data_IF_033929063950
#
_entry.id   IF_033929063950
#
_cell.length_a   1.000
_cell.length_b   1.000
_cell.length_c   1.000
_cell.angle_alpha   90.00
_cell.angle_beta   90.00
_cell.angle_gamma   90.00
#
_symmetry.space_group_name_H-M   'P 1'
#
loop_
_entity.id
_entity.type
_entity.pdbx_description
1 polymer ?
#
# COMPACT_ATOMS: atom_id res chain seq x y z
N UNK A 1 -5.71 -16.31 7.75
CA UNK A 1 -5.03 -15.20 8.56
C UNK A 1 -3.39 -14.77 7.92
N UNK A 2 -2.50 -15.41 7.75
CA UNK A 2 -1.61 -15.57 7.13
C UNK A 2 -1.45 -15.01 5.87
N UNK A 3 -1.94 -15.76 5.13
CA UNK A 3 -2.24 -15.11 3.45
C UNK A 3 -3.24 -14.24 3.49
N UNK A 4 -4.34 -13.55 4.28
CA UNK A 4 -5.28 -12.90 3.77
C UNK A 4 -4.02 -11.07 4.58
N UNK A 5 -2.74 -11.32 5.75
CA UNK A 5 -2.26 -10.41 5.78
C UNK A 5 -1.28 -9.74 4.84
N UNK A 6 -0.52 -11.10 4.21
CA UNK A 6 0.11 -11.31 3.10
C UNK A 6 -0.45 -10.10 1.71
N UNK A 7 -1.90 -10.99 1.47
CA UNK A 7 -2.43 -10.28 0.60
C UNK A 7 -2.36 -8.69 0.97
N UNK A 8 -3.31 -7.89 1.89
CA UNK A 8 -3.08 -6.77 2.74
C UNK A 8 -2.00 -5.95 2.22
N UNK A 9 -0.44 -6.51 3.11
CA UNK A 9 0.54 -5.88 2.99
C UNK A 9 0.51 -5.67 1.29
N UNK A 10 0.25 -6.61 -0.03
CA UNK A 10 0.59 -6.46 -1.10
C UNK A 10 -0.65 -5.64 -1.82
N UNK A 11 -1.74 -5.39 -1.04
CA UNK A 11 -2.21 -4.19 -1.82
C UNK A 11 -2.07 -2.42 -1.20
N UNK A 12 -2.23 -2.63 0.17
CA UNK A 12 -1.19 -1.27 0.49
C UNK A 12 0.01 -1.16 -0.45
N UNK A 13 1.31 -1.73 -1.02
CA UNK A 13 2.37 -1.96 -1.96
C UNK A 13 2.20 -1.19 -2.81
N UNK A 14 0.46 -2.08 -3.15
CA UNK A 14 -0.26 -1.38 -5.01
C UNK A 14 -0.16 -0.04 -4.62
N UNK A 15 -0.87 0.21 -3.62
CA UNK A 15 -1.99 1.50 -3.26
C UNK A 15 -0.75 3.20 -3.23
N UNK A 16 0.52 2.29 -2.52
CA UNK A 16 1.63 3.47 -2.13
C UNK A 16 2.04 3.40 -3.78
N UNK A 17 2.02 2.45 -4.72
CA UNK A 17 2.83 2.68 -5.88
C UNK A 17 1.63 3.53 -6.80
N UNK A 18 0.53 3.17 -6.92
CA UNK A 18 -0.33 3.85 -7.77
C UNK A 18 -0.33 5.46 -7.07
N UNK A 19 -0.32 5.60 -5.94
CA UNK A 19 0.31 7.36 -5.32
C UNK A 19 0.87 7.78 -5.63
N UNK A 20 2.27 7.13 -5.62
CA UNK A 20 3.61 7.94 -5.97
C UNK A 20 3.73 8.22 -7.33
N UNK A 21 3.03 7.10 -8.53
CA UNK A 21 3.12 7.48 -9.94
C UNK A 21 1.59 8.46 -10.03
N UNK A 22 0.75 8.51 -9.37
CA UNK A 22 -0.20 10.03 -9.49
C UNK A 22 0.51 11.28 -9.24
N UNK A 23 1.45 11.23 -8.23
CA UNK A 23 1.57 12.35 -7.73
C UNK A 23 3.58 12.50 -8.58
N UNK A 24 4.03 11.82 -9.45
CA UNK A 24 5.05 11.89 -10.36
C UNK A 24 5.34 12.96 -11.15
N UNK A 25 4.18 13.32 -11.54
CA UNK A 25 3.74 14.63 -12.40
C UNK A 25 2.46 15.38 -12.26
N UNK A 26 2.87 16.73 -11.79
CA UNK A 26 1.53 17.12 -10.57
C UNK A 26 0.65 18.06 -12.13
N UNK A 27 0.83 17.81 -13.14
CA UNK A 27 -0.15 18.18 -14.24
C UNK A 27 -1.27 17.67 -14.82
N UNK A 28 -0.93 16.28 -14.68
CA UNK A 28 -1.47 15.19 -14.89
C UNK A 28 -2.13 14.76 -13.53
N UNK A 29 -1.97 15.11 -12.43
CA UNK A 29 -2.78 14.94 -10.81
C UNK A 29 -3.95 15.01 -11.00
N UNK A 30 -4.74 15.91 -11.45
CA UNK A 30 -5.78 15.28 -11.51
C UNK A 30 -6.44 14.60 -12.27
N UNK A 31 -5.91 13.93 -13.87
CA UNK A 31 -6.27 12.72 -14.09
C UNK A 31 -6.04 11.44 -12.98
N UNK A 32 -4.59 11.76 -12.87
CA UNK A 32 -4.64 10.23 -11.98
C UNK A 32 -5.54 10.09 -10.45
N UNK A 33 -5.71 10.89 -9.80
CA UNK A 33 -5.87 10.77 -8.57
C UNK A 33 -7.29 10.31 -8.31
N UNK A 34 -8.38 10.27 -9.20
CA UNK A 34 -9.55 9.84 -8.97
C UNK A 34 -8.85 8.34 -9.07
N UNK A 35 -8.26 7.95 -9.85
CA UNK A 35 -7.90 6.36 -10.30
C UNK A 35 -7.67 5.59 -9.33
N UNK A 36 -7.22 6.43 -8.03
CA UNK A 36 -6.71 5.85 -6.87
C UNK A 36 -8.42 4.84 -6.10
N UNK A 37 -9.51 5.72 -5.98
CA UNK A 37 -10.77 5.24 -5.33
C UNK A 37 -10.31 3.55 -5.28
N UNK A 38 -10.27 3.11 -6.55
CA UNK A 38 -9.90 1.21 -6.42
C UNK A 38 -9.05 0.67 -5.90
N UNK A 39 -7.88 0.97 -5.85
CA UNK A 39 -6.79 0.22 -4.97
C UNK A 39 -6.57 1.34 -3.43
N UNK A 40 -7.28 2.17 -3.29
CA UNK A 40 -7.64 2.59 -1.60
C UNK A 40 -8.82 1.25 -1.36
N UNK A 41 -10.20 1.22 -1.69
CA UNK A 41 -10.80 0.60 -1.38
C UNK A 41 -10.50 -1.05 -1.33
N UNK A 42 -9.32 -1.65 -2.07
CA UNK A 42 -8.46 -2.39 -2.04
C UNK A 42 -7.78 -2.81 -0.99
N UNK A 43 -7.09 -2.12 -1.10
CA UNK A 43 -6.68 -2.15 0.11
C UNK A 43 -7.49 -2.02 1.93
N UNK A 44 -7.81 -1.30 1.92
CA UNK A 44 -9.27 -1.35 3.03
C UNK A 44 -9.95 -2.85 3.27
N UNK A 45 -10.43 -3.42 2.15
CA UNK A 45 -11.27 -4.74 2.10
C UNK A 45 -10.14 -6.27 2.59
N UNK A 46 -9.07 -5.80 1.99
CA UNK A 46 -7.48 -6.52 2.52
C UNK A 46 -7.63 -6.57 4.28
N UNK A 47 -7.26 -5.52 4.26
CA UNK A 47 -6.75 -5.24 6.02
C UNK A 47 -8.11 -5.77 6.74
N UNK A 48 -9.34 -5.48 6.41
CA UNK A 48 -10.64 -5.40 7.52
C UNK A 48 -10.62 -7.54 7.10
N UNK A 49 -10.21 -8.11 5.77
CA UNK A 49 -10.03 -9.63 5.89
C UNK A 49 -9.04 -9.84 6.75
N UNK A 50 -8.07 -9.57 6.81
CA UNK A 50 -6.89 -9.57 8.11
C UNK A 50 -7.11 -9.55 9.59
N UNK A 51 -8.43 -8.59 9.55
CA UNK A 51 -8.56 -8.21 10.89
C UNK A 51 -7.72 -6.92 11.65
N UNK A 52 -6.99 -6.37 10.69
CA UNK A 52 -6.16 -5.49 10.75
C UNK A 52 -6.61 -3.98 10.23
N UNK A 53 -6.06 -2.88 10.89
CA UNK A 53 -6.36 -1.58 10.71
C UNK A 53 -5.31 -0.48 9.94
N UNK A 54 -3.92 -1.63 9.64
CA UNK A 54 -3.32 -0.58 8.68
C UNK A 54 -2.47 0.22 9.58
N UNK A 55 -2.09 0.11 11.00
CA UNK A 55 -1.15 0.42 11.60
C UNK A 55 -0.12 -0.10 12.27
N UNK A 56 -0.78 -1.28 12.16
CA UNK A 56 0.05 -2.56 13.34
C UNK A 56 1.43 -2.92 12.87
N UNK A 57 2.51 -2.50 13.66
CA UNK A 57 3.93 -3.45 13.46
C UNK A 57 4.09 -4.28 12.68
N UNK A 58 3.45 -5.43 13.20
CA UNK A 58 3.41 -6.59 12.41
C UNK A 58 3.04 -6.56 10.59
N UNK A 59 2.17 -5.04 10.51
CA UNK A 59 1.46 -5.45 8.97
C UNK A 59 2.97 -5.01 8.22
N UNK A 60 3.27 -3.37 9.31
CA UNK A 60 4.41 -3.01 8.26
C UNK A 60 5.95 -3.88 8.28
N UNK A 61 6.22 -5.13 9.03
CA UNK A 61 7.33 -6.08 8.65
C UNK A 61 6.88 -6.58 7.68
N UNK A 62 5.58 -7.30 7.30
CA UNK A 62 5.38 -7.84 6.15
C UNK A 62 5.36 -6.78 4.58
N UNK A 63 4.64 -5.42 5.34
CA UNK A 63 5.39 -4.70 4.13
C UNK A 63 6.52 -4.13 3.32
N UNK A 64 7.60 -4.43 4.56
CA UNK A 64 8.87 -4.41 4.92
C UNK A 64 9.83 -5.77 3.64
N UNK A 65 9.24 -6.39 4.53
CA UNK A 65 9.63 -7.81 3.37
C UNK A 65 8.64 -7.81 1.99
N UNK A 66 8.03 -7.64 1.65
CA UNK A 66 7.80 -7.38 -0.19
C UNK A 66 8.24 -6.01 -0.28
N UNK A 67 9.16 -5.20 0.03
CA UNK A 67 9.52 -4.78 -0.20
C UNK A 67 11.27 -3.91 0.19
N UNK A 68 12.35 -4.55 0.21
CA UNK A 68 13.54 -4.65 0.74
C UNK A 68 14.18 -3.08 0.76
N UNK A 69 13.76 -2.38 -0.08
CA UNK A 69 14.04 -0.94 -1.11
C UNK A 69 13.55 -0.16 0.21
N UNK A 70 13.06 -0.50 0.80
CA UNK A 70 12.32 0.66 2.08
C UNK A 70 13.31 0.32 3.59
N UNK A 71 13.96 -0.56 3.41
CA UNK A 71 14.99 -0.79 4.25
C UNK A 71 16.24 0.57 4.38
N UNK A 72 16.62 1.06 3.36
CA UNK A 72 17.52 2.13 3.15
C UNK A 72 17.44 3.71 3.57
N UNK A 73 17.02 3.83 4.05
CA UNK A 73 16.69 5.56 4.74
C UNK A 73 17.94 5.78 5.84
N UNK A 74 19.12 5.18 6.10
CA UNK A 74 20.03 5.54 7.20
C UNK A 74 21.76 5.42 6.70
N UNK A 75 21.75 6.26 5.81
CA UNK A 75 23.37 6.87 5.51
C UNK A 75 23.36 8.04 4.67
#
# INVERSE_FOLDING_TARGET
>A
MRNDELAAAQAYVRLLEATRAALADPDDGPLYVPLLASPITEADSALQRAGLRGNESRFFDLVSSLRPSMSGGGR
#
